data_IF_173285588628
#
_entry.id   IF_173285588628
#
_cell.length_a   1.000
_cell.length_b   1.000
_cell.length_c   1.000
_cell.angle_alpha   90.00
_cell.angle_beta   90.00
_cell.angle_gamma   90.00
#
_symmetry.space_group_name_H-M   'P 1'
#
loop_
_entity.id
_entity.type
_entity.pdbx_description
1 polymer ?
#
# COMPACT_ATOMS: atom_id res chain seq x y z
N UNK A 1 4.01 -1.86 12.16
CA UNK A 1 2.68 -1.97 11.96
C UNK A 1 1.90 -0.76 10.84
N UNK A 2 1.47 -0.46 9.74
CA UNK A 2 0.41 0.13 9.47
C UNK A 2 -1.09 0.82 9.72
N UNK A 3 -1.87 1.64 9.63
CA UNK A 3 -2.98 2.11 10.08
C UNK A 3 -3.81 1.74 9.29
N UNK A 4 -3.82 0.38 8.54
CA UNK A 4 -4.37 -0.66 7.37
C UNK A 4 -5.52 -1.59 7.63
N UNK A 5 -6.86 -0.71 7.45
CA UNK A 5 -8.01 -1.60 7.80
C UNK A 5 -8.09 -3.06 7.32
N UNK A 6 -8.39 -3.40 7.79
CA UNK A 6 -8.82 -5.37 7.04
C UNK A 6 -8.98 -5.15 5.79
N UNK A 7 -9.09 -5.64 4.40
CA UNK A 7 -9.50 -6.18 3.84
C UNK A 7 -10.75 -7.05 3.68
N UNK A 8 -11.89 -7.02 2.47
CA UNK A 8 -12.78 -8.01 2.70
C UNK A 8 -13.28 -8.30 1.35
N UNK A 9 -13.70 -9.30 0.92
CA UNK A 9 -14.12 -9.91 -0.42
C UNK A 9 -15.91 -9.86 -0.60
N UNK A 10 -16.36 -9.99 -1.58
CA UNK A 10 -17.76 -9.90 -1.54
C UNK A 10 -18.09 -11.28 -1.01
N UNK A 11 -17.77 -12.21 -0.81
CA UNK A 11 -17.87 -13.42 0.19
C UNK A 11 -17.88 -12.78 1.61
N UNK A 12 -17.33 -11.85 2.34
CA UNK A 12 -16.91 -11.64 3.75
C UNK A 12 -15.77 -12.20 4.51
N UNK A 13 -15.05 -12.77 3.88
CA UNK A 13 -13.64 -13.64 4.13
C UNK A 13 -13.02 -11.75 4.69
N UNK A 14 -12.07 -11.91 5.87
CA UNK A 14 -11.30 -11.43 5.72
C UNK A 14 -9.80 -11.23 5.70
N UNK A 15 -8.93 -10.29 5.17
CA UNK A 15 -7.46 -10.16 5.04
C UNK A 15 -6.86 -9.53 5.53
N UNK A 16 -5.86 -9.56 6.30
CA UNK A 16 -4.79 -8.66 6.73
C UNK A 16 -3.50 -9.28 6.86
N UNK A 17 -2.79 -8.41 6.68
CA UNK A 17 -0.84 -8.69 6.85
C UNK A 17 -0.48 -8.58 8.16
N UNK A 18 0.24 -9.70 9.06
CA UNK A 18 0.91 -9.89 10.05
C UNK A 18 2.23 -9.08 10.11
N UNK A 19 2.67 -8.33 11.05
CA UNK A 19 4.09 -8.47 11.68
C UNK A 19 4.95 -9.67 11.92
N UNK A 20 6.34 -8.21 12.60
CA UNK A 20 7.10 -9.78 12.86
C UNK A 20 6.74 -10.78 14.21
N UNK A 21 7.55 -11.90 14.11
CA UNK A 21 6.59 -12.81 15.43
C UNK A 21 7.61 -14.30 14.44
N UNK A 22 7.17 -15.48 15.43
CA UNK A 22 7.35 -16.68 15.33
C UNK A 22 6.25 -17.14 14.03
N UNK A 23 7.03 -18.22 13.14
CA UNK A 23 5.95 -18.81 12.59
C UNK A 23 6.45 -20.23 12.54
N UNK A 24 4.96 -20.92 12.69
CA UNK A 24 5.05 -22.41 11.99
C UNK A 24 3.84 -22.62 11.66
N UNK A 25 3.10 -22.16 10.53
CA UNK A 25 1.88 -21.89 9.71
C UNK A 25 0.96 -22.99 10.34
N UNK A 26 0.61 -23.17 11.59
CA UNK A 26 -0.41 -23.64 12.28
C UNK A 26 -1.35 -22.34 13.17
N UNK A 27 -0.17 -22.03 14.28
CA UNK A 27 -1.37 -21.19 15.13
C UNK A 27 -0.26 -19.98 15.08
N UNK A 28 0.56 -19.99 14.77
CA UNK A 28 2.15 -18.68 14.80
C UNK A 28 2.42 -18.42 13.21
N UNK A 29 2.03 -17.13 12.81
CA UNK A 29 1.43 -16.66 11.89
C UNK A 29 2.34 -15.27 11.29
N UNK A 30 3.79 -15.00 11.72
CA UNK A 30 4.67 -14.33 11.90
C UNK A 30 4.69 -13.71 10.18
N UNK A 31 4.42 -12.36 10.40
CA UNK A 31 5.35 -11.91 8.39
C UNK A 31 3.91 -13.07 7.64
N UNK A 32 2.76 -12.69 7.61
CA UNK A 32 1.99 -13.81 6.38
C UNK A 32 0.74 -12.70 6.64
N UNK A 33 0.12 -12.79 5.22
CA UNK A 33 -1.04 -12.82 4.92
C UNK A 33 -1.87 -13.61 5.47
N UNK A 34 -3.42 -13.33 6.06
CA UNK A 34 -3.94 -14.29 6.81
C UNK A 34 -5.53 -14.15 5.98
N UNK A 35 -6.20 -15.04 6.01
CA UNK A 35 -7.68 -15.35 5.01
C UNK A 35 -8.63 -15.41 6.13
N UNK A 36 -9.37 -14.96 6.92
CA UNK A 36 -10.44 -15.35 7.95
C UNK A 36 -11.47 -15.60 7.16
N UNK A 37 -12.41 -16.75 7.60
CA UNK A 37 -13.54 -16.32 7.61
C UNK A 37 -14.69 -15.33 8.24
N UNK A 38 -15.33 -15.34 7.59
CA UNK A 38 -16.69 -14.25 8.06
C UNK A 38 -16.87 -14.84 9.50
N UNK A 39 -17.29 -13.69 10.31
CA UNK A 39 -17.44 -13.80 11.49
C UNK A 39 -18.61 -14.73 12.03
N UNK A 40 -18.45 -15.98 12.36
CA UNK A 40 -19.59 -16.81 13.10
C UNK A 40 -19.12 -17.56 14.22
N UNK A 41 -20.60 -16.74 15.09
CA UNK A 41 -20.39 -17.54 15.88
C UNK A 41 -19.44 -16.42 17.53
N UNK A 42 -18.98 -15.19 16.73
CA UNK A 42 -18.11 -14.07 17.56
C UNK A 42 -16.93 -14.82 17.61
N UNK A 43 -16.32 -15.74 16.38
CA UNK A 43 -15.04 -16.26 16.26
C UNK A 43 -14.58 -16.27 15.12
N UNK A 44 -13.36 -16.29 14.67
CA UNK A 44 -13.06 -15.93 13.07
C UNK A 44 -12.17 -17.14 13.28
N UNK A 45 -11.78 -17.78 11.92
CA UNK A 45 -11.48 -18.69 11.35
C UNK A 45 -10.12 -18.84 10.44
N UNK A 46 -8.71 -19.14 10.55
CA UNK A 46 -8.24 -19.08 10.13
C UNK A 46 -8.51 -20.13 8.59
N UNK A 47 -8.43 -19.35 7.50
CA UNK A 47 -9.36 -20.03 6.05
C UNK A 47 -8.09 -21.01 5.32
N UNK A 48 -6.85 -19.98 5.61
CA UNK A 48 -5.84 -19.97 4.57
C UNK A 48 -4.62 -18.98 4.77
N UNK A 49 -3.07 -19.36 4.43
CA UNK A 49 -2.25 -17.90 4.47
C UNK A 49 -1.36 -18.05 3.46
N UNK A 50 -0.58 -16.45 3.51
CA UNK A 50 0.63 -16.99 2.60
C UNK A 50 1.75 -16.23 3.85
N UNK A 51 3.12 -16.75 3.49
CA UNK A 51 4.15 -16.41 4.17
C UNK A 51 5.59 -16.60 3.14
N UNK A 52 5.87 -15.19 3.26
CA UNK A 52 6.95 -15.11 2.55
C UNK A 52 7.89 -16.08 2.61
N UNK A 53 9.00 -16.93 2.07
CA UNK A 53 10.03 -17.94 1.75
C UNK A 53 11.00 -17.17 2.73
N UNK A 54 11.46 -16.29 2.54
CA UNK A 54 12.79 -15.74 3.84
C UNK A 54 11.89 -15.10 5.05
N UNK A 55 10.76 -15.18 5.37
CA UNK A 55 10.39 -14.75 7.09
C UNK A 55 10.91 -14.94 7.93
N UNK A 56 12.03 -15.58 8.60
CA UNK A 56 12.67 -15.86 9.35
C UNK A 56 13.80 -14.57 9.26
N UNK A 57 14.33 -14.38 7.72
CA UNK A 57 15.19 -13.22 7.78
C UNK A 57 15.00 -11.89 8.11
N UNK A 58 13.23 -11.55 7.55
CA UNK A 58 12.42 -10.53 7.42
C UNK A 58 12.14 -10.06 8.68
N UNK A 59 11.70 -10.99 9.68
CA UNK A 59 12.03 -11.13 11.19
C UNK A 59 13.10 -10.56 11.96
N UNK A 60 13.98 -11.15 11.79
CA UNK A 60 15.64 -10.85 11.89
C UNK A 60 15.60 -9.39 12.06
N UNK A 61 15.61 -8.50 10.93
CA UNK A 61 15.55 -7.42 10.09
C UNK A 61 14.47 -6.19 10.68
N UNK A 62 13.30 -6.89 11.36
CA UNK A 62 12.69 -5.57 11.55
C UNK A 62 11.85 -5.17 10.06
N UNK A 63 11.78 -6.44 9.45
CA UNK A 63 11.01 -6.49 7.98
C UNK A 63 10.02 -6.35 7.91
N UNK A 64 9.16 -6.32 8.65
CA UNK A 64 7.72 -6.60 8.66
C UNK A 64 7.01 -6.88 7.49
N UNK A 65 6.62 -7.70 7.07
CA UNK A 65 5.20 -7.83 6.13
C UNK A 65 4.03 -6.84 6.05
N UNK A 66 3.54 -6.94 7.69
CA UNK A 66 2.32 -6.17 8.47
C UNK A 66 2.43 -4.69 8.43
N UNK A 67 3.35 -4.56 8.09
CA UNK A 67 3.49 -3.06 7.70
C UNK A 67 2.96 -2.27 6.85
N UNK A 68 2.50 -3.48 5.87
CA UNK A 68 1.22 -2.47 4.07
C UNK A 68 0.55 -3.48 5.06
N UNK A 69 -0.98 -2.47 3.86
CA UNK A 69 -2.27 -2.84 3.99
C UNK A 69 -2.33 -3.71 2.62
N UNK A 70 -3.32 -5.10 2.86
CA UNK A 70 -3.62 -5.85 1.77
C UNK A 70 -5.01 -5.52 0.74
N UNK A 71 -4.70 -5.21 -0.44
CA UNK A 71 -5.40 -4.50 -1.21
C UNK A 71 -6.18 -6.13 -1.76
N UNK A 72 -7.58 -5.91 -1.87
CA UNK A 72 -8.53 -6.56 -2.78
C UNK A 72 -8.50 -6.09 -4.10
N UNK A 73 -8.38 -6.56 -5.02
CA UNK A 73 -8.40 -6.64 -6.79
C UNK A 73 -9.71 -6.56 -7.12
N UNK A 74 -10.28 -6.23 -8.51
CA UNK A 74 -11.46 -6.61 -8.83
C UNK A 74 -11.03 -7.75 -9.73
N UNK A 75 -11.92 -9.12 -9.89
CA UNK A 75 -11.92 -10.32 -10.27
C UNK A 75 -11.62 -10.09 -11.66
N UNK A 76 -10.74 -10.39 -12.47
CA UNK A 76 -10.90 -10.49 -13.46
C UNK A 76 -11.71 -11.54 -14.61
N UNK A 77 -11.96 -11.23 -15.56
CA UNK A 77 -13.40 -12.27 -16.23
C UNK A 77 -12.49 -13.04 -16.99
N UNK A 78 -11.17 -13.54 -17.14
CA UNK A 78 -10.04 -14.67 -18.30
C UNK A 78 -9.14 -14.63 -17.31
N UNK A 79 -8.55 -15.53 -17.56
CA UNK A 79 -6.76 -16.24 -16.48
C UNK A 79 -7.19 -17.04 -15.31
N UNK A 80 -6.58 -17.96 -14.91
CA UNK A 80 -6.40 -19.07 -14.30
C UNK A 80 -6.59 -18.24 -12.96
N UNK A 81 -5.57 -17.39 -12.28
CA UNK A 81 -5.80 -16.88 -11.24
C UNK A 81 -7.21 -15.92 -11.13
N UNK A 82 -8.04 -15.19 -10.31
CA UNK A 82 -8.90 -14.31 -10.97
C UNK A 82 -9.15 -13.70 -9.31
N UNK A 83 -9.18 -14.59 -8.43
CA UNK A 83 -9.38 -13.81 -6.98
C UNK A 83 -8.32 -13.25 -6.40
N UNK A 84 -7.31 -12.48 -7.11
CA UNK A 84 -6.35 -11.72 -6.44
C UNK A 84 -6.31 -10.95 -5.73
N UNK A 85 -5.09 -10.55 -4.51
CA UNK A 85 -4.77 -9.77 -3.71
C UNK A 85 -3.62 -9.18 -3.63
N UNK A 86 -3.16 -7.89 -3.24
CA UNK A 86 -1.63 -7.29 -3.39
C UNK A 86 -1.69 -7.01 -2.10
N UNK A 87 -0.34 -7.67 -1.78
CA UNK A 87 0.41 -6.97 -0.18
C UNK A 87 1.95 -6.38 -1.06
N UNK A 88 2.54 -5.90 0.15
CA UNK A 88 3.45 -5.33 0.25
C UNK A 88 4.42 -4.95 1.98
N UNK A 89 5.10 -5.21 1.99
CA UNK A 89 6.06 -4.90 3.34
C UNK A 89 7.39 -4.14 3.55
N UNK A 90 7.62 -3.55 4.56
CA UNK A 90 8.86 -2.81 4.48
C UNK A 90 10.18 -3.04 3.40
N UNK A 91 10.47 -4.47 3.65
CA UNK A 91 10.99 -4.95 2.83
C UNK A 91 10.73 -4.53 0.89
N UNK A 92 9.86 -4.31 0.73
CA UNK A 92 9.36 -3.29 -0.42
C UNK A 92 9.10 -4.39 -1.93
N UNK A 93 9.18 -5.72 -1.63
CA UNK A 93 8.55 -6.77 -1.82
C UNK A 93 6.97 -6.61 -2.68
N UNK A 94 6.42 -6.63 -4.19
CA UNK A 94 5.00 -6.73 -4.56
C UNK A 94 4.83 -8.14 -4.19
N UNK A 95 3.68 -8.53 -3.58
CA UNK A 95 3.69 -9.99 -3.74
C UNK A 95 1.48 -9.48 -4.03
N UNK A 96 1.46 -11.07 -5.47
CA UNK A 96 0.54 -10.69 -5.99
C UNK A 96 -0.05 -12.18 -5.79
N UNK A 97 -1.27 -12.68 -4.97
CA UNK A 97 -1.57 -13.86 -3.78
C UNK A 97 -3.06 -14.13 -4.85
N UNK A 98 -3.53 -15.17 -5.10
CA UNK A 98 -4.48 -16.02 -5.33
C UNK A 98 -5.43 -15.96 -4.01
N UNK A 99 -6.73 -15.22 -3.82
CA UNK A 99 -7.42 -15.62 -2.71
C UNK A 99 -8.15 -16.97 -2.67
N UNK A 100 -8.00 -17.68 -3.31
CA UNK A 100 -8.71 -19.09 -3.34
C UNK A 100 -7.79 -19.96 -3.19
N UNK A 101 -6.63 -19.83 -3.21
CA UNK A 101 -5.16 -20.82 -3.10
C UNK A 101 -4.08 -19.52 -2.55
N UNK A 102 -3.90 -18.99 -1.27
CA UNK A 102 -2.88 -17.99 -0.83
C UNK A 102 -1.31 -18.74 -1.23
N UNK A 103 -1.46 -19.99 -1.20
CA UNK A 103 0.19 -20.67 -1.55
C UNK A 103 0.78 -20.44 -0.44
N UNK A 104 0.65 -20.45 0.97
CA UNK A 104 1.28 -21.02 1.90
C UNK A 104 2.69 -20.46 1.86
N UNK A 105 3.40 -21.54 2.48
CA UNK A 105 4.89 -21.23 2.95
C UNK A 105 5.71 -22.36 2.13
N UNK A 106 6.77 -21.65 0.91
CA UNK A 106 7.71 -22.30 0.53
C UNK A 106 8.96 -22.23 1.34
N UNK A 107 8.77 -23.76 1.90
CA UNK A 107 10.40 -23.84 2.91
C UNK A 107 11.73 -23.32 2.36
N UNK A 108 12.65 -22.15 2.63
CA UNK A 108 13.73 -22.46 2.09
C UNK A 108 14.79 -23.63 2.24
N UNK A 109 14.67 -24.04 3.26
CA UNK A 109 15.59 -25.63 3.81
C UNK A 109 14.53 -26.56 2.93
N UNK A 110 15.66 -27.87 3.43
CA UNK A 110 15.81 -29.01 2.60
C UNK A 110 14.03 -29.81 2.89
N UNK A 111 13.33 -30.40 2.28
CA UNK A 111 13.51 -30.78 0.74
C UNK A 111 13.49 -29.72 -0.16
N UNK A 112 12.55 -28.41 0.31
CA UNK A 112 11.77 -27.37 -0.47
C UNK A 112 12.87 -26.50 -1.18
N UNK A 113 14.03 -26.05 -0.81
CA UNK A 113 14.77 -25.47 -1.04
C UNK A 113 14.49 -24.21 -1.31
N UNK A 114 13.49 -23.46 -1.16
CA UNK A 114 12.74 -22.12 -1.97
C UNK A 114 13.82 -21.24 -2.01
N UNK A 115 13.71 -20.19 -3.20
CA UNK A 115 14.78 -19.31 -3.45
C UNK A 115 14.21 -18.29 -3.21
N UNK A 116 12.55 -18.37 -3.67
CA UNK A 116 12.00 -16.90 -3.97
C UNK A 116 10.22 -18.14 -3.73
N UNK A 117 9.24 -16.80 -3.87
CA UNK A 117 8.06 -17.47 -3.40
C UNK A 117 7.52 -17.89 -4.62
N UNK A 118 7.48 -19.34 -5.50
CA UNK A 118 7.23 -19.57 -6.53
C UNK A 118 5.84 -20.43 -6.41
N UNK A 119 5.05 -19.96 -5.29
CA UNK A 119 3.64 -21.03 -4.81
C UNK A 119 2.50 -20.14 -5.23
N UNK A 120 2.82 -18.77 -5.23
CA UNK A 120 1.74 -17.20 -5.78
C UNK A 120 2.08 -16.90 -7.13
N UNK A 121 1.18 -16.06 -7.43
CA UNK A 121 0.49 -15.84 -9.36
C UNK A 121 1.88 -14.69 -9.61
N UNK A 122 2.67 -13.87 -8.46
CA UNK A 122 4.06 -13.06 -8.94
C UNK A 122 4.65 -12.54 -7.83
N UNK A 123 5.69 -12.25 -7.89
CA UNK A 123 6.60 -12.04 -6.31
C UNK A 123 7.38 -10.58 -7.44
N UNK A 124 7.18 -9.84 -7.19
CA UNK A 124 8.34 -8.10 -7.36
C UNK A 124 9.49 -8.04 -6.59
N UNK A 125 10.22 -8.56 -6.19
CA UNK A 125 11.37 -8.02 -5.47
C UNK A 125 11.80 -6.78 -5.08
N UNK A 126 11.84 -6.09 -4.09
CA UNK A 126 12.05 -4.73 -3.62
C UNK A 126 11.89 -3.64 -5.44
N UNK A 127 10.82 -3.88 -5.27
CA UNK A 127 9.72 -3.19 -6.76
C UNK A 127 9.57 -1.51 -6.39
N UNK A 128 9.65 -1.41 -4.50
CA UNK A 128 9.50 -0.33 -4.26
C UNK A 128 10.22 -0.23 -2.77
N UNK A 129 10.67 1.17 -2.35
CA UNK A 129 11.24 0.88 -1.36
C UNK A 129 10.03 0.39 -0.13
N UNK A 130 10.32 0.54 1.47
CA UNK A 130 9.42 0.21 2.10
C UNK A 130 8.05 0.67 2.52
N UNK A 131 7.02 -0.12 2.84
CA UNK A 131 5.33 0.34 2.95
C UNK A 131 5.34 0.47 4.13
N UNK A 132 4.35 1.72 4.72
CA UNK A 132 3.95 1.70 5.87
C UNK A 132 2.03 2.57 6.07
N UNK A 133 1.60 1.53 4.61
CA UNK A 133 0.21 2.04 3.97
C UNK A 133 -0.25 1.31 3.32
N UNK A 134 -1.65 1.41 2.77
CA UNK A 134 -2.45 0.80 1.66
C UNK A 134 -2.27 1.59 0.26
N UNK A 135 -1.80 0.42 -0.58
CA UNK A 135 -1.86 0.80 -1.81
C UNK A 135 -2.95 1.50 -2.26
N UNK A 136 -3.09 2.29 -3.57
CA UNK A 136 -4.51 2.45 -3.72
C UNK A 136 -5.00 1.56 -5.30
N UNK A 137 -5.79 1.35 -5.42
CA UNK A 137 -6.18 0.72 -7.01
C UNK A 137 -7.13 1.80 -7.35
N UNK A 138 -6.77 1.94 -8.56
CA UNK A 138 -8.08 2.78 -9.75
C UNK A 138 -7.65 2.07 -11.34
N UNK A 139 -8.59 1.63 -11.81
CA UNK A 139 -8.86 1.40 -13.40
C UNK A 139 -7.89 1.11 -13.86
N UNK A 140 -7.32 -0.33 -13.82
CA UNK A 140 -5.97 -1.05 -13.78
C UNK A 140 -4.72 -0.92 -13.42
N UNK A 141 -4.97 0.63 -12.25
CA UNK A 141 -3.16 0.66 -11.45
C UNK A 141 -3.63 0.25 -10.28
N UNK A 142 -2.65 0.22 -9.85
CA UNK A 142 -2.28 -0.06 -8.42
C UNK A 142 -1.06 1.05 -8.15
N UNK A 143 -1.09 1.63 -7.21
CA UNK A 143 -0.09 3.21 -6.82
C UNK A 143 0.38 2.78 -5.26
N UNK A 144 1.48 3.01 -5.29
CA UNK A 144 2.15 2.39 -4.14
C UNK A 144 3.25 3.65 -3.73
N UNK A 145 3.31 3.81 -2.54
CA UNK A 145 4.10 4.82 -1.79
C UNK A 145 5.07 4.21 -1.28
N UNK A 146 6.61 4.33 -1.59
CA UNK A 146 7.34 3.36 -0.57
C UNK A 146 8.08 4.84 0.33
N UNK A 147 8.69 4.17 1.05
CA UNK A 147 10.25 5.14 1.79
C UNK A 147 10.96 4.28 2.05
N UNK A 148 12.22 4.60 3.43
CA UNK A 148 13.14 4.19 3.85
C UNK A 148 13.11 4.72 5.48
N UNK A 149 13.19 3.54 6.05
CA UNK A 149 13.25 3.68 7.65
C UNK A 149 14.70 4.61 8.08
N UNK A 150 14.33 5.50 8.83
CA UNK A 150 15.42 6.73 8.70
C UNK A 150 15.63 7.63 8.48
N UNK A 151 14.81 7.67 7.06
CA UNK A 151 14.27 8.90 5.98
C UNK A 151 16.00 9.61 5.55
N UNK A 152 16.84 8.52 5.57
CA UNK A 152 17.97 8.57 4.65
C UNK A 152 18.03 8.56 3.67
N UNK A 153 17.03 8.08 2.73
CA UNK A 153 16.64 8.41 1.47
C UNK A 153 15.04 8.00 1.70
N UNK A 154 14.19 8.67 0.12
CA UNK A 154 12.72 8.30 -0.20
C UNK A 154 12.25 7.37 -1.30
N UNK A 155 11.32 7.32 -1.62
CA UNK A 155 10.70 6.48 -2.91
C UNK A 155 9.70 7.83 -3.69
N UNK A 156 10.24 7.61 -4.79
CA UNK A 156 8.86 8.24 -5.58
C UNK A 156 7.38 8.00 -5.52
N UNK A 157 6.16 8.33 -5.57
CA UNK A 157 4.85 7.55 -5.67
C UNK A 157 5.17 6.86 -7.21
N UNK A 158 4.98 5.44 -7.12
CA UNK A 158 4.93 4.69 -7.97
C UNK A 158 3.48 3.87 -8.84
N UNK A 159 2.82 4.12 -9.61
CA UNK A 159 2.24 3.01 -10.80
C UNK A 159 2.97 1.84 -11.00
N UNK A 160 2.00 0.89 -11.10
CA UNK A 160 2.33 -0.40 -11.63
C UNK A 160 0.65 -0.51 -12.38
N UNK A 161 0.65 -0.88 -13.69
CA UNK A 161 -0.65 -1.44 -14.46
C UNK A 161 -0.63 -2.89 -14.14
N UNK A 162 -1.70 -3.04 -13.81
CA UNK A 162 -2.50 -4.25 -13.54
C UNK A 162 -3.68 -5.32 -14.88
N UNK A 163 -2.85 -6.02 -15.83
CA UNK A 163 -3.27 -6.13 -16.51
C UNK A 163 -3.22 -7.84 -17.16
N UNK A 164 -3.99 -7.99 -17.94
CA UNK A 164 -3.80 -9.54 -18.87
C UNK A 164 -2.53 -9.39 -19.49
N UNK A 165 -1.64 -10.72 -19.09
CA UNK A 165 -0.86 -10.99 -20.43
C UNK A 165 -1.48 -11.58 -21.29
N UNK A 166 -0.52 -12.31 -22.20
CA UNK A 166 -0.68 -12.79 -23.55
C UNK A 166 -1.06 -13.99 -23.67
N UNK A 167 -0.49 -14.78 -22.24
CA UNK A 167 -1.91 -15.83 -21.58
C UNK A 167 -3.38 -15.41 -21.09
N UNK A 168 -3.40 -14.19 -21.19
CA UNK A 168 -4.71 -13.68 -20.59
C UNK A 168 -4.72 -14.18 -19.44
N UNK A 169 -3.77 -14.24 -18.13
CA UNK A 169 -3.72 -14.13 -16.71
C UNK A 169 -3.49 -12.41 -16.33
N UNK A 170 -3.87 -12.17 -15.60
CA UNK A 170 -3.81 -10.66 -14.70
C UNK A 170 -2.40 -10.81 -13.90
N UNK A 171 -1.50 -9.74 -14.36
CA UNK A 171 -0.22 -9.61 -13.62
C UNK A 171 -0.18 -8.46 -13.24
N UNK A 172 0.82 -7.58 -12.52
CA UNK A 172 1.53 -6.66 -12.74
C UNK A 172 2.79 -6.19 -13.30
N UNK A 173 2.65 -5.64 -13.92
CA UNK A 173 4.06 -4.93 -14.65
C UNK A 173 5.28 -4.99 -13.66
N UNK A 174 5.79 -5.48 -13.81
CA UNK A 174 7.42 -5.85 -13.43
C UNK A 174 8.37 -4.46 -13.52
N UNK A 175 7.79 -3.46 -13.83
CA UNK A 175 8.48 -1.84 -13.47
C UNK A 175 7.74 -0.57 -13.37
N UNK A 176 7.64 0.45 -12.40
CA UNK A 176 6.84 1.40 -12.62
C UNK A 176 6.13 1.67 -13.90
N UNK A 177 5.15 2.01 -14.43
CA UNK A 177 4.72 2.24 -15.51
C UNK A 177 4.88 4.15 -15.71
N UNK A 178 4.31 4.54 -14.40
CA UNK A 178 4.47 6.04 -14.06
C UNK A 178 5.08 6.09 -12.64
N UNK A 179 5.98 7.17 -12.58
CA UNK A 179 6.25 7.87 -11.30
C UNK A 179 6.21 8.91 -10.91
N UNK A 180 5.83 9.51 -9.44
CA UNK A 180 6.21 11.33 -9.48
C UNK A 180 8.09 11.70 -9.42
N UNK A 181 7.97 12.80 -9.96
CA UNK A 181 9.45 14.00 -9.85
C UNK A 181 9.42 13.86 -8.35
N UNK A 182 8.52 14.20 -7.43
CA UNK A 182 8.65 14.61 -5.55
C UNK A 182 9.12 12.93 -5.31
N UNK A 183 10.02 13.02 -4.31
CA UNK A 183 10.54 11.46 -3.30
C UNK A 183 9.93 11.99 -2.39
N UNK A 184 9.65 10.43 -1.67
CA UNK A 184 8.89 10.98 -0.46
C UNK A 184 9.93 10.19 0.79
N UNK A 185 9.92 11.16 1.83
CA UNK A 185 10.86 10.55 2.56
C UNK A 185 10.07 9.68 3.98
N UNK A 186 10.66 9.07 4.50
CA UNK A 186 9.67 8.14 5.29
C UNK A 186 8.93 9.22 6.34
N UNK A 187 7.62 8.69 6.75
CA UNK A 187 6.83 7.67 6.63
C UNK A 187 6.56 7.34 4.89
N UNK A 188 6.51 7.65 4.15
CA UNK A 188 6.01 7.48 2.80
C UNK A 188 4.34 8.25 2.96
N UNK A 189 4.38 8.07 1.48
CA UNK A 189 2.44 8.80 1.43
C UNK A 189 1.60 7.34 0.95
N UNK A 190 0.55 7.03 1.69
CA UNK A 190 -0.69 6.13 1.61
C UNK A 190 -1.49 7.15 0.26
N UNK A 191 -1.58 6.37 -0.70
CA UNK A 191 -2.53 7.39 -1.90
C UNK A 191 -4.18 6.99 -1.57
N UNK A 192 -4.56 8.22 -2.08
CA UNK A 192 -5.87 7.49 -1.72
C UNK A 192 -6.69 8.17 -3.43
N UNK A 193 -7.32 7.56 -3.98
CA UNK A 193 -8.09 8.33 -5.47
C UNK A 193 -9.15 8.49 -5.29
N UNK A 194 -9.72 9.48 -6.19
CA UNK A 194 -10.34 10.19 -6.47
C UNK A 194 -11.17 10.14 -8.21
N UNK A 195 -12.09 9.79 -8.58
CA UNK A 195 -12.27 9.69 -9.97
C UNK A 195 -13.71 9.98 -10.43
N UNK A 196 -13.95 10.43 -11.67
CA UNK A 196 -15.29 10.39 -12.51
C UNK A 196 -15.17 8.68 -13.13
N UNK A 197 -15.69 7.91 -12.44
CA UNK A 197 -15.40 6.54 -13.06
C UNK A 197 -14.36 6.29 -13.53
N UNK A 198 -14.14 5.52 -14.77
CA UNK A 198 -12.24 5.86 -15.09
C UNK A 198 -12.02 7.46 -16.02
N UNK A 199 -12.80 8.15 -15.53
CA UNK A 199 -11.93 9.36 -16.07
C UNK A 199 -11.61 10.44 -14.94
N UNK A 200 -10.31 11.37 -15.38
CA UNK A 200 -10.21 12.80 -14.32
C UNK A 200 -10.05 11.53 -12.88
N UNK A 201 -8.99 10.48 -12.66
CA UNK A 201 -8.30 10.18 -11.50
C UNK A 201 -7.64 11.10 -11.68
N UNK A 202 -7.38 11.52 -9.99
CA UNK A 202 -6.38 12.30 -9.17
C UNK A 202 -6.01 11.12 -8.21
N UNK A 203 -4.48 11.23 -7.69
CA UNK A 203 -4.18 10.33 -6.93
C UNK A 203 -3.88 11.33 -5.57
N UNK A 204 -4.15 10.90 -4.84
CA UNK A 204 -4.15 12.04 -3.48
C UNK A 204 -3.03 11.92 -2.78
N UNK A 205 -2.00 12.21 -2.28
CA UNK A 205 -1.02 11.77 -1.13
C UNK A 205 -0.92 12.98 -0.07
N UNK A 206 -0.30 12.07 1.07
CA UNK A 206 0.68 13.61 2.28
C UNK A 206 1.83 13.13 1.91
N UNK A 207 2.82 14.11 1.82
CA UNK A 207 4.43 14.15 2.14
C UNK A 207 3.85 14.41 4.00
N UNK A 208 4.37 13.16 4.80
CA UNK A 208 4.54 13.77 6.07
C UNK A 208 5.91 13.65 6.82
N UNK A 209 6.57 13.84 5.95
CA UNK A 209 8.33 14.06 5.97
C UNK A 209 8.77 14.77 7.17
N UNK A 210 7.83 15.77 7.36
CA UNK A 210 8.49 16.89 8.46
C UNK A 210 7.50 16.61 9.87
N UNK A 211 7.23 15.38 9.87
CA UNK A 211 6.74 14.62 11.49
C UNK A 211 7.68 15.30 12.31
N UNK A 212 6.75 15.09 13.77
CA UNK A 212 7.82 15.35 15.15
C UNK A 212 7.14 16.15 16.25
N UNK A 213 8.25 16.20 17.34
CA UNK A 213 7.41 17.42 17.68
C UNK A 213 8.45 18.59 17.92
N UNK A 214 7.16 19.48 17.83
CA UNK A 214 7.77 21.42 17.21
C UNK A 214 9.54 21.50 18.04
N UNK A 215 10.21 21.20 16.98
CA UNK A 215 11.77 21.71 17.10
C UNK A 215 12.26 22.65 15.59
N UNK A 216 13.24 23.04 16.28
CA UNK A 216 14.08 23.86 14.75
C UNK A 216 14.75 23.12 13.82
N UNK A 217 14.78 22.07 14.32
CA UNK A 217 14.93 21.01 13.38
C UNK A 217 14.60 20.03 12.54
N UNK A 218 12.97 20.16 12.73
CA UNK A 218 11.91 19.24 12.45
C UNK A 218 10.80 19.34 12.81
N UNK A 219 9.79 20.20 12.28
CA UNK A 219 8.34 19.83 12.67
C UNK A 219 8.03 21.27 11.33
N UNK A 220 7.23 20.81 10.54
CA UNK A 220 6.93 21.35 8.83
C UNK A 220 5.21 20.92 9.05
N UNK A 221 4.22 21.93 8.20
CA UNK A 221 2.96 21.63 7.37
C UNK A 221 3.40 19.90 7.02
N UNK A 222 2.37 19.09 7.12
CA UNK A 222 2.02 18.20 5.49
C UNK A 222 1.90 18.85 4.22
N UNK A 223 2.59 18.42 3.52
CA UNK A 223 1.90 18.70 2.34
C UNK A 223 1.30 17.78 1.59
N UNK A 224 -0.07 18.10 1.09
CA UNK A 224 -0.86 17.59 0.24
C UNK A 224 -0.61 17.40 -0.97
N UNK A 225 -0.66 17.03 -1.75
CA UNK A 225 -0.46 16.61 -3.17
C UNK A 225 -1.53 15.97 -4.20
N UNK A 226 -1.59 15.95 -5.30
CA UNK A 226 -2.45 15.60 -6.00
C UNK A 226 -1.91 15.70 -7.64
N UNK A 227 -1.98 14.35 -7.73
CA UNK A 227 -1.02 13.79 -9.48
C UNK A 227 -1.98 13.37 -9.76
N UNK A 228 -2.09 13.62 -12.05
CA UNK A 228 -2.44 13.20 -12.34
C UNK A 228 -2.77 11.24 -12.74
N UNK A 229 -3.97 10.67 -12.06
CA UNK A 229 -3.72 9.17 -12.02
C UNK A 229 -3.18 8.69 -13.43
N UNK A 230 -3.36 9.17 -14.62
CA UNK A 230 -3.07 8.47 -16.20
C UNK A 230 -1.23 8.64 -15.99
N UNK A 231 -0.73 9.80 -15.36
CA UNK A 231 0.72 10.31 -15.13
C UNK A 231 1.17 11.12 -13.86
N UNK A 232 1.55 9.95 -12.93
CA UNK A 232 2.20 10.70 -11.69
C UNK A 232 3.32 11.38 -12.10
N UNK A 233 3.76 11.92 -13.21
CA UNK A 233 5.13 12.66 -13.70
C UNK A 233 4.20 14.02 -13.75
N UNK A 234 3.12 14.29 -13.76
CA UNK A 234 2.11 15.64 -13.61
C UNK A 234 1.57 15.69 -12.26
N UNK A 235 1.80 16.74 -11.70
CA UNK A 235 1.58 17.22 -9.97
C UNK A 235 0.41 18.28 -10.13
N UNK A 236 -0.85 17.81 -10.41
CA UNK A 236 -1.90 18.63 -10.73
C UNK A 236 -2.19 20.07 -9.71
N UNK A 237 -1.69 19.45 -8.29
CA UNK A 237 -1.57 20.83 -7.34
C UNK A 237 -0.93 20.10 -6.28
N UNK A 238 -0.24 20.91 -5.14
CA UNK A 238 -0.10 20.72 -4.11
C UNK A 238 -0.71 21.78 -3.30
N UNK A 239 -0.55 21.57 -1.64
CA UNK A 239 -0.98 22.75 -0.34
C UNK A 239 0.05 23.53 -0.52
N UNK A 240 0.91 23.82 -1.09
CA UNK A 240 2.37 24.56 -0.31
C UNK A 240 2.86 25.76 -1.33
N UNK A 241 2.15 25.14 -2.95
CA UNK A 241 2.34 26.05 -4.03
C UNK A 241 1.82 27.30 -3.88
N UNK A 242 0.38 27.97 -3.64
CA UNK A 242 -0.53 29.25 -3.40
C UNK A 242 0.17 30.51 -2.64
N UNK A 243 0.20 30.85 -3.07
CA UNK A 243 0.68 32.39 -2.81
C UNK A 243 0.34 32.34 -1.14
N UNK A 244 1.26 32.73 -0.37
CA UNK A 244 1.13 33.82 0.81
C UNK A 244 0.79 32.49 2.05
N UNK A 245 0.92 31.15 1.34
CA UNK A 245 0.71 29.92 2.20
C UNK A 245 -0.56 29.88 2.38
N UNK A 246 -1.61 29.99 1.60
CA UNK A 246 -3.19 29.88 1.83
C UNK A 246 -3.82 28.97 1.70
N UNK A 247 -2.93 27.33 1.52
CA UNK A 247 -2.94 26.34 1.32
C UNK A 247 -2.50 25.66 2.31
N UNK A 248 -1.38 26.05 2.72
CA UNK A 248 -0.69 25.65 4.06
C UNK A 248 -1.35 24.78 4.81
N UNK A 249 -1.35 23.20 5.41
CA UNK A 249 -1.59 22.70 6.02
C UNK A 249 -1.10 22.78 7.58
N UNK A 250 -1.55 21.93 8.43
CA UNK A 250 -1.18 22.19 9.78
C UNK A 250 0.10 20.97 10.10
N UNK A 251 0.91 21.09 11.06
CA UNK A 251 1.95 20.35 11.32
C UNK A 251 1.85 18.65 10.66
N UNK A 252 2.83 18.13 10.33
CA UNK A 252 2.69 16.54 9.90
C UNK A 252 2.45 15.60 11.22
N UNK A 253 1.61 14.48 10.38
CA UNK A 253 1.68 13.51 11.54
C UNK A 253 1.83 12.22 11.36
N UNK A 254 2.71 11.15 11.27
CA UNK A 254 3.03 9.78 10.39
C UNK A 254 1.81 9.12 10.39
N UNK A 255 1.69 8.61 8.73
CA UNK A 255 0.75 7.50 8.35
C UNK A 255 -0.63 7.99 8.94
N UNK A 256 -0.62 9.27 8.26
CA UNK A 256 -2.15 9.48 8.11
C UNK A 256 -2.70 9.92 6.82
N UNK A 257 -3.70 9.14 6.57
CA UNK A 257 -4.45 9.04 4.83
C UNK A 257 -5.23 10.20 4.79
N UNK A 258 -5.18 11.15 3.16
CA UNK A 258 -5.79 12.06 3.08
C UNK A 258 -7.00 11.65 2.64
N UNK A 259 -8.43 11.96 3.60
CA UNK A 259 -9.67 10.82 3.35
C UNK A 259 -10.16 12.46 1.95
N UNK A 260 -11.30 11.12 0.35
CA UNK A 260 -11.63 12.01 -0.30
C UNK A 260 -13.16 11.51 0.14
N UNK A 261 -13.94 12.72 0.19
CA UNK A 261 -15.18 12.68 0.30
C UNK A 261 -15.99 13.96 0.06
N UNK A 262 -17.45 14.37 -0.77
CA UNK A 262 -18.19 15.25 -1.37
C UNK A 262 -17.31 16.14 -2.07
N UNK A 263 -16.64 15.84 -2.78
CA UNK A 263 -15.36 16.89 -3.50
C UNK A 263 -14.61 17.53 -2.97
N UNK A 264 -14.61 17.00 -1.92
CA UNK A 264 -13.61 17.62 -1.06
C UNK A 264 -12.56 16.41 -0.15
N UNK A 265 -11.02 16.81 -0.02
CA UNK A 265 -10.14 16.34 0.65
C UNK A 265 -9.87 16.96 1.80
N UNK A 266 -9.80 15.93 3.45
CA UNK A 266 -9.59 16.19 4.37
C UNK A 266 -8.33 15.80 4.84
N UNK A 267 -7.75 16.34 5.54
CA UNK A 267 -6.37 16.31 5.93
C UNK A 267 -6.36 16.38 7.67
N UNK A 268 -5.96 14.95 8.38
CA UNK A 268 -6.03 15.11 9.75
C UNK A 268 -4.53 15.96 9.91
N UNK A 269 -4.54 16.56 10.76
CA UNK A 269 -2.84 17.24 11.01
C UNK A 269 -2.78 17.02 12.47
N UNK A 270 -1.80 17.53 13.39
CA UNK A 270 -1.79 17.37 15.26
C UNK A 270 -2.43 17.56 15.64
N UNK A 271 -2.76 19.10 15.37
CA UNK A 271 -3.83 20.04 15.69
C UNK A 271 -5.20 20.39 15.13
N UNK A 272 -5.21 20.15 13.83
CA UNK A 272 -6.89 21.02 13.06
C UNK A 272 -7.10 19.68 12.38
N UNK A 273 -8.00 20.16 11.62
CA UNK A 273 -8.52 19.20 10.45
C UNK A 273 -8.75 20.37 9.00
N UNK A 274 -7.22 20.27 7.93
CA UNK A 274 -7.53 21.03 7.04
C UNK A 274 -8.85 20.48 5.77
N UNK A 275 -9.45 21.29 5.44
CA UNK A 275 -10.15 20.82 4.15
C UNK A 275 -9.73 21.22 2.77
N UNK A 276 -9.66 20.71 1.81
CA UNK A 276 -9.77 21.11 0.46
C UNK A 276 -10.79 20.70 -0.48
N UNK A 277 -11.09 21.92 -1.02
CA UNK A 277 -11.68 22.20 -2.18
C UNK A 277 -11.66 23.10 -3.36
N UNK A 278 -13.05 22.84 -4.22
CA UNK A 278 -12.51 24.12 -5.23
C UNK A 278 -13.28 25.80 -4.68
N UNK A 279 -12.31 26.85 -4.97
CA UNK A 279 -12.47 27.76 -4.97
C UNK A 279 -13.52 28.45 -5.19
N UNK A 280 -14.46 29.05 -4.30
CA UNK A 280 -16.19 29.62 -4.96
C UNK A 280 -15.77 30.26 -6.41
N UNK A 281 -16.39 30.34 -7.40
CA UNK A 281 -16.54 31.26 -8.59
C UNK A 281 -16.74 32.38 -8.11
#
# INVERSE_FOLDING_TARGET
MSAAAPAFDTGGNLYFATGNGSFNGTDEFGDSVLKLSPLSGGNFTVLDYFTPFNQASLSAIDGDLGAGGSVVLPDPTTGTHRQLLVQVGKDGTIYLLDRSNLGKYCDPNPPSNCSSDTQIVQELPNAINGMWGTPAYWNGTLYFGGAQIGGTSGDSLKAFSFSADASGQFLLSTSPTSMSLHVFNFSGPTPSVSANGTSNGIVWVLDNSQYGPPTPNGSGPTVLHAYDAANLSNELWNSSQAANNRDRAGNAVKFTVPTVANGKVYVGTRTELDVYGLLPN
#
